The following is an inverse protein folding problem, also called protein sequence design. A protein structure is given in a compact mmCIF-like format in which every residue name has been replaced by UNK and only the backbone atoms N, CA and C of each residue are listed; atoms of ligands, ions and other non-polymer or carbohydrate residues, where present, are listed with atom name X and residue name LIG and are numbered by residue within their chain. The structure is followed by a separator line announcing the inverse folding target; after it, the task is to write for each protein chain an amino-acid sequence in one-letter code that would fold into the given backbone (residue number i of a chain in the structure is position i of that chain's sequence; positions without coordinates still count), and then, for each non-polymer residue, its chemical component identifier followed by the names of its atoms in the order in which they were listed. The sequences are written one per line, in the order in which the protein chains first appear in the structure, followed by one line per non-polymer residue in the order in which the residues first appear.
data_IF_142143162628
#
_entry.id   IF_142143162628
#
_cell.length_a   1.000
_cell.length_b   1.000
_cell.length_c   1.000
_cell.angle_alpha   90.00
_cell.angle_beta   90.00
_cell.angle_gamma   90.00
#
_symmetry.space_group_name_H-M   'P 1'
#
loop_
_entity.id
_entity.type
_entity.pdbx_description
1 polymer ?
#
# COMPACT_ATOMS: atom_id res chain seq x y z
N UNK A 1 -17.22 33.24 -43.32
CA UNK A 1 -15.72 32.89 -42.63
C UNK A 1 -16.17 32.18 -41.55
N UNK A 2 -16.15 30.40 -40.97
CA UNK A 2 -16.18 29.79 -40.06
C UNK A 2 -15.67 30.05 -39.03
N UNK A 3 -15.65 30.20 -38.35
CA UNK A 3 -14.46 29.94 -37.23
C UNK A 3 -14.19 28.99 -36.99
N UNK A 4 -13.06 27.86 -37.26
CA UNK A 4 -12.67 26.78 -36.25
C UNK A 4 -12.62 26.82 -35.02
N UNK A 5 -13.31 26.54 -33.93
CA UNK A 5 -13.08 26.32 -32.55
C UNK A 5 -12.10 25.35 -32.28
N UNK A 6 -10.34 25.26 -31.80
CA UNK A 6 -9.88 24.33 -31.67
C UNK A 6 -9.97 24.38 -30.53
N UNK A 7 -10.32 22.55 -30.48
CA UNK A 7 -10.54 22.12 -28.92
C UNK A 7 -9.04 22.20 -28.02
N UNK A 8 -8.84 22.84 -27.31
CA UNK A 8 -7.95 22.48 -26.24
C UNK A 8 -8.27 21.14 -25.86
N UNK A 9 -7.07 20.24 -26.31
CA UNK A 9 -7.05 18.98 -25.67
C UNK A 9 -5.71 19.01 -24.17
N UNK A 10 -6.71 18.50 -23.24
CA UNK A 10 -5.66 18.38 -22.22
C UNK A 10 -4.91 17.88 -22.86
N UNK A 11 -3.57 18.61 -22.13
CA UNK A 11 -2.23 18.06 -22.60
C UNK A 11 -2.14 16.63 -21.37
N UNK A 12 -1.74 15.81 -22.47
CA UNK A 12 -1.37 14.30 -21.54
C UNK A 12 -0.11 14.75 -20.68
N UNK A 13 -0.04 14.87 -20.22
CA UNK A 13 1.26 14.64 -18.97
C UNK A 13 2.18 13.36 -19.21
N UNK A 14 3.00 13.71 -19.50
CA UNK A 14 4.42 12.29 -19.98
C UNK A 14 4.23 11.98 -18.49
N UNK A 15 4.15 11.01 -17.69
CA UNK A 15 4.63 10.81 -16.87
C UNK A 15 3.86 10.04 -15.35
N UNK A 16 2.58 10.43 -15.44
CA UNK A 16 1.27 10.38 -14.33
C UNK A 16 0.15 9.51 -15.37
N UNK A 17 0.91 8.56 -15.64
CA UNK A 17 -0.11 7.56 -15.61
C UNK A 17 -0.32 6.25 -14.30
N UNK A 18 -1.57 6.39 -13.98
CA UNK A 18 -2.17 5.56 -12.82
C UNK A 18 -2.16 4.10 -13.38
N UNK A 19 -1.57 4.12 -11.84
CA UNK A 19 -1.79 1.86 -12.01
C UNK A 19 -3.42 1.52 -12.30
N UNK A 20 -3.37 0.22 -12.45
CA UNK A 20 -5.21 -0.17 -12.16
C UNK A 20 -5.77 -0.26 -10.87
N UNK A 21 -4.56 -0.69 -10.06
CA UNK A 21 -4.68 -0.43 -8.31
C UNK A 21 -5.30 1.60 -8.25
N UNK A 22 -4.95 2.44 -8.28
CA UNK A 22 -5.19 3.88 -8.74
C UNK A 22 -6.16 4.29 -9.31
N UNK A 23 -6.62 3.58 -9.98
CA UNK A 23 -7.67 4.17 -10.86
C UNK A 23 -9.03 2.96 -10.40
N UNK A 24 -8.63 2.37 -9.75
CA UNK A 24 -10.34 1.33 -8.92
C UNK A 24 -10.16 2.58 -7.74
N UNK A 25 -8.84 2.79 -6.93
CA UNK A 25 -9.19 3.53 -5.44
C UNK A 25 -9.88 5.08 -5.41
N UNK A 26 -8.76 5.22 -6.60
CA UNK A 26 -9.00 6.83 -6.28
C UNK A 26 -10.10 7.56 -7.29
N UNK A 27 -11.11 7.87 -6.43
CA UNK A 27 -12.09 8.96 -7.19
C UNK A 27 -11.72 9.98 -7.98
N UNK A 28 -12.01 10.26 -9.56
CA UNK A 28 -11.63 10.82 -10.62
C UNK A 28 -11.34 12.33 -10.46
N UNK A 29 -12.38 12.65 -9.17
CA UNK A 29 -11.96 14.49 -8.59
C UNK A 29 -10.88 14.55 -8.22
N UNK A 30 -10.46 13.73 -7.08
CA UNK A 30 -9.49 13.62 -6.07
C UNK A 30 -7.87 12.81 -7.14
N UNK A 31 -8.26 12.46 -7.64
CA UNK A 31 -6.98 12.28 -8.83
C UNK A 31 -6.36 13.66 -9.38
N UNK A 32 -7.31 14.29 -10.12
CA UNK A 32 -6.94 15.86 -10.29
C UNK A 32 -6.31 16.40 -9.13
N UNK A 33 -6.87 16.65 -8.39
CA UNK A 33 -6.39 17.61 -7.01
C UNK A 33 -5.49 17.01 -6.56
N UNK A 34 -4.92 15.63 -6.51
CA UNK A 34 -3.65 15.24 -5.99
C UNK A 34 -2.69 15.74 -7.16
N UNK A 35 -2.67 15.82 -8.15
CA UNK A 35 -1.86 16.04 -9.63
C UNK A 35 -1.69 17.75 -9.59
N UNK A 36 -2.72 18.20 -9.25
CA UNK A 36 -2.69 19.89 -9.63
C UNK A 36 -1.94 20.00 -8.09
N UNK A 37 -2.01 19.92 -7.00
CA UNK A 37 -1.22 20.25 -5.52
C UNK A 37 0.11 19.25 -5.97
N UNK A 38 0.42 18.26 -6.38
CA UNK A 38 1.79 17.68 -6.83
C UNK A 38 2.06 18.83 -8.22
N UNK A 39 1.79 19.15 -9.16
CA UNK A 39 2.56 19.87 -10.02
C UNK A 39 2.55 21.60 -9.51
N UNK A 40 1.56 22.34 -8.79
CA UNK A 40 1.98 23.65 -7.63
C UNK A 40 2.94 23.50 -6.70
N UNK A 41 3.06 22.41 -5.86
CA UNK A 41 3.87 22.62 -5.16
C UNK A 41 5.40 21.50 -5.01
N UNK A 42 5.77 20.85 -6.37
CA UNK A 42 6.61 19.89 -6.56
C UNK A 42 6.96 18.87 -5.82
N UNK A 43 5.50 18.56 -5.17
CA UNK A 43 5.23 17.11 -4.15
C UNK A 43 4.54 16.15 -5.66
N UNK A 44 5.04 14.44 -5.08
CA UNK A 44 4.76 13.40 -5.70
C UNK A 44 3.14 13.39 -5.55
N UNK A 45 2.49 13.28 -6.55
CA UNK A 45 1.07 13.19 -6.48
C UNK A 45 0.59 11.71 -6.06
N UNK A 46 1.19 10.77 -6.13
CA UNK A 46 1.53 9.13 -5.24
C UNK A 46 1.27 9.59 -3.79
N UNK A 47 2.46 10.45 -3.35
CA UNK A 47 1.89 10.71 -1.88
C UNK A 47 1.39 11.47 -1.51
N UNK A 48 0.58 12.35 -2.07
CA UNK A 48 -0.30 13.05 -1.45
C UNK A 48 -2.19 11.80 -1.55
N UNK A 49 -1.72 11.08 -2.92
CA UNK A 49 -3.17 10.12 -2.44
C UNK A 49 -2.65 9.09 -1.90
N UNK A 50 -1.27 8.17 -1.26
CA UNK A 50 -1.45 7.65 -0.43
C UNK A 50 -1.88 8.16 1.16
N UNK A 51 -1.49 10.03 1.05
CA UNK A 51 -1.69 10.50 2.56
C UNK A 51 -3.52 10.09 2.40
N UNK A 52 -4.11 10.53 1.51
CA UNK A 52 -5.40 11.14 1.44
C UNK A 52 -6.35 9.24 1.42
N UNK A 53 -5.83 8.24 1.37
CA UNK A 53 -5.97 7.07 1.18
C UNK A 53 -6.16 6.72 2.68
N UNK A 54 -4.69 6.70 3.27
CA UNK A 54 -4.52 5.99 4.84
C UNK A 54 -4.99 6.97 5.49
N UNK A 55 -5.22 8.21 5.84
CA UNK A 55 -6.23 8.96 6.39
C UNK A 55 -7.52 8.88 6.35
N UNK A 56 -8.54 9.15 5.15
CA UNK A 56 -9.60 8.92 5.04
C UNK A 56 -10.52 7.85 3.72
N UNK A 57 -9.50 7.23 3.13
CA UNK A 57 -10.01 6.64 2.01
C UNK A 57 -10.33 7.47 0.79
N UNK A 58 -9.60 8.53 0.49
CA UNK A 58 -9.86 9.89 -0.02
C UNK A 58 -11.10 10.18 0.43
N UNK A 59 -11.79 10.43 1.67
CA UNK A 59 -12.73 11.34 2.01
C UNK A 59 -14.18 10.23 1.63
N UNK A 60 -13.75 9.20 1.63
CA UNK A 60 -15.14 8.01 1.61
C UNK A 60 -15.15 7.80 3.33
N UNK A 61 -14.15 7.79 3.92
CA UNK A 61 -15.09 7.30 5.65
C UNK A 61 -15.56 8.41 5.88
N UNK A 62 -16.11 7.13 7.10
CA UNK A 62 -17.46 8.45 8.00
C UNK A 62 -17.42 8.51 9.11
N UNK A 63 -16.43 8.18 9.60
CA UNK A 63 -15.47 8.52 10.81
C UNK A 63 -15.61 10.16 11.08
N UNK A 64 -15.71 10.11 12.45
CA UNK A 64 -15.67 11.70 13.35
C UNK A 64 -14.88 12.38 12.71
N UNK A 65 -14.49 13.86 11.74
CA UNK A 65 -14.06 14.74 11.89
C UNK A 65 -13.55 14.46 10.37
N UNK A 66 -14.13 13.73 9.24
CA UNK A 66 -13.70 13.69 7.80
C UNK A 66 -14.40 14.34 7.16
N UNK A 67 -15.96 14.78 7.53
CA UNK A 67 -16.54 15.73 6.44
C UNK A 67 -17.30 16.54 7.79
N UNK A 68 -16.96 17.07 9.16
CA UNK A 68 -16.89 17.65 10.11
C UNK A 68 -17.05 17.59 11.34
N UNK A 69 -16.79 18.33 12.52
CA UNK A 69 -16.25 18.60 13.84
C UNK A 69 -14.34 17.56 13.70
N UNK A 70 -14.34 17.09 14.70
CA UNK A 70 -12.96 16.70 14.57
C UNK A 70 -12.66 15.03 15.07
N UNK A 71 -11.76 14.27 14.56
CA UNK A 71 -11.68 12.78 14.86
C UNK A 71 -11.75 12.42 16.30
N UNK A 72 -11.91 11.44 16.87
CA UNK A 72 -11.88 10.57 18.03
C UNK A 72 -10.69 10.93 18.98
N UNK A 73 -9.57 11.51 18.17
CA UNK A 73 -8.43 11.97 18.90
C UNK A 73 -8.22 13.64 19.55
N UNK A 74 -9.56 14.61 18.78
CA UNK A 74 -9.89 15.90 19.27
C UNK A 74 -8.77 16.89 18.42
N UNK A 75 -8.45 16.73 17.31
CA UNK A 75 -7.25 17.17 17.06
C UNK A 75 -7.80 17.61 15.27
N UNK A 76 -8.13 16.52 14.43
CA UNK A 76 -8.07 16.14 13.59
C UNK A 76 -9.01 16.51 12.95
N UNK A 77 -8.87 17.12 11.42
CA UNK A 77 -10.28 17.25 10.86
C UNK A 77 -10.22 17.16 8.90
N UNK A 78 -10.97 17.29 8.19
CA UNK A 78 -11.07 16.73 6.54
C UNK A 78 -10.49 15.65 6.06
N UNK A 79 -10.38 15.56 4.68
CA UNK A 79 -10.02 13.94 4.06
C UNK A 79 -8.40 13.95 3.88
N UNK A 80 -7.54 14.96 4.33
CA UNK A 80 -5.95 15.25 5.07
C UNK A 80 -6.01 14.81 6.17
N UNK A 81 -7.17 15.40 7.04
CA UNK A 81 -6.98 14.89 8.73
C UNK A 81 -5.73 16.27 9.23
N UNK A 82 -6.13 16.98 8.76
CA UNK A 82 -5.25 18.28 9.72
C UNK A 82 -5.83 18.66 10.92
N UNK A 83 -4.52 19.11 11.38
CA UNK A 83 -4.47 19.45 12.71
C UNK A 83 -5.30 21.10 13.02
N UNK A 84 -6.40 21.07 13.27
CA UNK A 84 -7.18 22.21 13.46
C UNK A 84 -7.55 22.78 15.04
N UNK A 85 -6.94 22.23 15.63
CA UNK A 85 -6.89 22.17 17.87
C UNK A 85 -5.54 22.73 18.35
N UNK A 86 -4.51 22.33 18.11
CA UNK A 86 -3.31 21.97 19.11
C UNK A 86 -2.26 23.37 17.85
N UNK A 87 -2.02 24.17 18.58
CA UNK A 87 -1.78 25.43 18.38
C UNK A 87 -2.06 26.15 19.47
N UNK A 88 -1.78 27.63 19.24
CA UNK A 88 -1.93 28.19 17.98
C UNK A 88 -0.18 28.53 17.30
N UNK A 89 0.02 28.82 16.26
CA UNK A 89 -1.04 28.18 15.33
C UNK A 89 -1.18 26.96 15.24
N UNK A 90 -2.32 25.94 14.69
CA UNK A 90 -2.54 24.89 14.46
C UNK A 90 -1.73 24.59 12.99
N UNK A 91 -1.79 23.19 12.28
CA UNK A 91 -0.82 22.80 11.16
C UNK A 91 -2.17 23.42 9.81
N UNK A 92 -3.61 23.50 9.98
CA UNK A 92 -4.11 23.70 9.19
C UNK A 92 -3.89 25.40 9.50
N UNK A 93 -3.88 26.64 10.43
CA UNK A 93 -3.41 27.39 10.35
C UNK A 93 -2.43 28.47 9.31
N UNK A 94 -1.42 27.70 9.53
CA UNK A 94 -0.12 27.71 9.02
C UNK A 94 -0.11 27.31 7.56
N UNK A 95 -1.12 26.25 7.22
CA UNK A 95 -0.88 25.44 5.69
C UNK A 95 -2.09 25.34 4.93
N UNK A 96 -3.10 26.11 5.63
CA UNK A 96 -4.52 25.74 4.87
C UNK A 96 -4.26 26.67 3.47
N UNK A 97 -4.68 26.43 2.38
CA UNK A 97 -5.03 27.05 1.32
C UNK A 97 -6.04 27.05 0.80
N UNK A 98 -6.97 28.37 0.29
CA UNK A 98 -7.70 28.42 -0.59
C UNK A 98 -7.26 28.00 -1.95
N UNK A 99 -7.62 26.48 -2.52
CA UNK A 99 -7.39 25.90 -3.96
C UNK A 99 -7.79 25.69 -4.88
N UNK A 100 -9.26 26.16 -4.74
CA UNK A 100 -10.45 26.77 -5.97
C UNK A 100 -10.71 27.93 -5.95
N UNK A 101 -10.12 28.94 -4.95
CA UNK A 101 -10.25 30.43 -5.67
C UNK A 101 -11.64 30.68 -5.12
N UNK A 102 -12.20 29.96 -3.79
CA UNK A 102 -14.10 30.45 -3.96
C UNK A 102 -14.18 31.59 -2.35
N UNK A 103 -13.05 31.74 -1.87
CA UNK A 103 -12.59 32.86 -0.89
C UNK A 103 -13.10 31.93 0.39
N UNK A 104 -13.18 30.89 0.63
CA UNK A 104 -13.68 30.15 1.79
C UNK A 104 -12.18 29.16 2.23
N UNK A 105 -11.75 29.32 3.07
CA UNK A 105 -10.79 28.61 3.46
C UNK A 105 -11.33 27.25 4.73
N UNK A 106 -11.40 25.56 3.73
CA UNK A 106 -11.62 25.08 4.66
C UNK A 106 -11.05 23.28 4.96
N UNK A 107 -10.43 23.20 6.12
CA UNK A 107 -10.32 21.44 5.88
C UNK A 107 -10.24 20.76 5.69
N UNK A 108 -12.30 21.10 5.64
CA UNK A 108 -13.05 19.96 4.84
C UNK A 108 -13.02 19.47 3.46
N UNK A 109 -12.68 20.91 2.60
CA UNK A 109 -13.14 20.74 1.49
C UNK A 109 -11.61 20.07 0.66
N UNK A 110 -11.81 19.14 0.03
CA UNK A 110 -10.79 18.31 -0.49
C UNK A 110 -10.12 19.18 -1.57
N UNK A 111 -10.13 20.22 -2.04
CA UNK A 111 -10.10 21.28 -3.20
C UNK A 111 -8.91 22.43 -1.95
N UNK A 112 -8.94 22.79 -0.87
CA UNK A 112 -8.25 23.18 -0.46
C UNK A 112 -7.46 22.69 0.69
N UNK A 113 -7.96 21.19 1.13
CA UNK A 113 -6.91 20.55 1.78
C UNK A 113 -5.69 19.79 1.84
N UNK A 114 -6.39 19.18 0.10
CA UNK A 114 -4.95 18.51 -1.04
C UNK A 114 -3.82 19.32 -1.07
N UNK A 115 -4.09 20.55 -1.38
CA UNK A 115 -2.97 21.84 -1.75
C UNK A 115 -2.54 22.04 -0.63
N UNK A 116 -3.00 22.15 0.47
CA UNK A 116 -2.36 22.77 1.84
C UNK A 116 -1.15 21.44 2.80
N UNK A 117 -1.86 19.92 2.31
CA UNK A 117 -0.69 18.83 2.55
C UNK A 117 0.30 18.63 1.55
N UNK A 118 0.09 19.26 0.46
CA UNK A 118 1.89 19.68 -0.66
C UNK A 118 2.76 20.75 -0.11
N UNK A 119 1.88 21.53 0.04
CA UNK A 119 2.59 22.86 0.76
C UNK A 119 3.06 22.55 2.39
N UNK A 120 2.40 22.18 3.13
CA UNK A 120 2.99 21.16 4.38
C UNK A 120 4.17 20.28 4.11
N UNK A 121 4.55 19.29 3.14
CA UNK A 121 5.11 18.62 2.93
C UNK A 121 6.10 19.14 2.47
N UNK A 122 5.59 20.18 1.28
CA UNK A 122 6.89 20.70 1.16
C UNK A 122 8.03 21.88 1.99
N UNK A 123 7.33 22.21 2.91
CA UNK A 123 7.79 23.22 4.02
C UNK A 123 8.52 22.03 5.02
N UNK A 124 8.35 20.68 4.75
CA UNK A 124 8.98 19.76 5.62
C UNK A 124 10.05 19.24 5.11
N UNK A 125 10.41 19.32 3.81
CA UNK A 125 11.75 18.89 3.21
C UNK A 125 11.56 18.27 1.63
N UNK A 126 10.06 17.84 1.45
CA UNK A 126 9.45 17.20 -0.08
C UNK A 126 10.73 18.15 -1.14
N UNK A 127 10.48 17.97 -1.93
CA UNK A 127 10.41 15.95 -2.34
C UNK A 127 12.20 15.22 -1.88
N UNK A 128 13.03 16.55 -1.35
CA UNK A 128 14.15 16.03 -1.32
C UNK A 128 14.64 15.38 -0.02
N UNK A 129 13.02 15.20 1.15
CA UNK A 129 13.47 14.11 1.90
C UNK A 129 11.96 13.47 2.61
N UNK A 130 11.54 12.81 1.41
CA UNK A 130 9.84 12.37 1.85
C UNK A 130 9.74 11.32 3.33
N UNK A 131 10.94 11.02 3.92
CA UNK A 131 10.55 10.54 5.21
C UNK A 131 10.38 11.13 6.01
N UNK A 132 11.91 12.28 5.97
CA UNK A 132 11.32 13.40 7.29
C UNK A 132 9.96 13.86 7.08
N UNK A 133 9.47 14.72 5.77
CA UNK A 133 8.67 14.84 5.37
C UNK A 133 6.97 14.06 6.43
N UNK A 134 7.34 12.78 5.74
CA UNK A 134 5.84 12.75 6.51
C UNK A 134 5.86 11.64 7.68
N UNK A 135 6.78 11.88 7.92
CA UNK A 135 7.42 12.12 10.28
C UNK A 135 6.73 13.01 10.77
N UNK A 136 7.17 14.51 9.54
CA UNK A 136 6.76 15.78 10.06
C UNK A 136 4.73 15.79 10.37
N UNK A 137 4.59 14.97 9.23
CA UNK A 137 2.86 14.88 9.07
C UNK A 137 2.57 14.47 9.98
N UNK A 138 3.21 13.00 10.35
CA UNK A 138 2.20 12.34 11.12
C UNK A 138 3.57 11.56 11.96
N UNK A 139 3.71 11.84 13.44
CA UNK A 139 4.93 10.88 13.80
C UNK A 139 5.11 9.73 14.18
N UNK A 140 4.97 8.87 13.06
CA UNK A 140 4.94 7.68 13.59
C UNK A 140 5.91 6.86 12.67
N UNK A 141 7.28 6.02 12.79
CA UNK A 141 7.52 5.48 11.33
C UNK A 141 6.67 4.42 10.59
N UNK A 142 5.55 3.80 11.57
CA UNK A 142 4.90 2.86 10.40
C UNK A 142 3.81 3.72 9.33
N UNK A 143 3.43 5.24 9.41
CA UNK A 143 2.73 6.20 8.49
C UNK A 143 3.67 6.24 7.35
N UNK A 144 5.15 6.52 8.14
CA UNK A 144 5.87 6.48 6.50
C UNK A 144 6.08 6.08 6.19
N UNK A 145 6.00 4.84 6.64
CA UNK A 145 6.29 3.22 5.38
C UNK A 145 4.96 3.10 4.89
N UNK A 146 3.99 2.91 5.18
CA UNK A 146 2.74 2.58 4.56
C UNK A 146 2.48 3.93 3.34
N UNK A 147 2.78 5.33 3.70
CA UNK A 147 2.11 6.00 3.09
C UNK A 147 3.76 6.05 1.68
N UNK A 148 4.84 5.59 2.12
CA UNK A 148 5.58 5.54 0.64
C UNK A 148 5.19 3.84 0.12
N UNK A 149 5.13 2.68 0.76
CA UNK A 149 4.10 1.41 0.13
C UNK A 149 3.10 2.02 -0.58
N UNK A 150 2.24 2.51 0.19
CA UNK A 150 0.91 2.97 -1.16
C UNK A 150 1.09 3.66 -2.10
N UNK A 151 2.10 4.91 -1.94
CA UNK A 151 2.05 5.58 -3.37
C UNK A 151 3.32 4.87 -4.36
N UNK A 152 4.11 4.01 -4.11
CA UNK A 152 4.33 2.96 -5.01
C UNK A 152 3.51 2.37 -5.63
N UNK A 153 2.58 1.68 -5.07
CA UNK A 153 1.35 1.25 -5.88
C UNK A 153 0.61 1.81 -6.33
N UNK A 154 0.38 2.68 -6.36
CA UNK A 154 -0.29 3.72 -6.82
C UNK A 154 0.51 3.97 -8.40
N UNK A 155 1.32 4.87 -8.30
CA UNK A 155 2.19 4.79 -9.40
C UNK A 155 2.57 4.17 -10.52
N UNK A 156 2.37 2.98 -10.16
CA UNK A 156 2.27 1.68 -11.08
C UNK A 156 3.65 2.03 -11.43
N UNK A 157 4.65 2.05 -10.98
CA UNK A 157 6.19 1.74 -11.50
C UNK A 157 6.38 0.68 -11.64
N UNK A 158 7.32 1.02 -12.88
CA UNK A 158 7.51 -0.13 -13.79
C UNK A 158 8.63 -1.25 -12.09
N UNK A 159 8.06 -2.58 -12.25
CA UNK A 159 8.43 -3.16 -11.44
C UNK A 159 8.48 -2.71 -9.76
N UNK A 160 7.83 -1.78 -9.37
CA UNK A 160 6.96 -1.94 -7.92
C UNK A 160 6.07 -3.48 -8.77
N UNK A 161 6.53 -3.96 -9.13
CA UNK A 161 5.33 -5.26 -10.30
C UNK A 161 5.03 -6.33 -8.76
N UNK A 162 3.65 -5.95 -8.43
CA UNK A 162 3.03 -7.01 -7.65
C UNK A 162 3.38 -8.31 -8.08
N UNK A 163 3.82 -9.33 -7.04
CA UNK A 163 4.22 -10.14 -7.71
C UNK A 163 3.47 -11.35 -9.04
N UNK A 164 4.59 -11.06 -10.00
CA UNK A 164 3.45 -11.56 -11.17
C UNK A 164 3.98 -12.85 -11.22
N UNK A 165 3.14 -13.87 -11.51
CA UNK A 165 3.14 -14.88 -11.01
C UNK A 165 2.78 -15.27 -12.94
N UNK A 166 3.85 -15.47 -14.07
CA UNK A 166 3.61 -16.20 -14.87
C UNK A 166 4.17 -18.01 -14.51
N UNK A 167 3.02 -18.72 -15.12
CA UNK A 167 3.49 -19.96 -14.82
C UNK A 167 4.86 -20.58 -14.54
N UNK A 168 5.02 -20.49 -13.34
CA UNK A 168 6.74 -21.20 -12.72
C UNK A 168 6.75 -22.42 -12.44
N UNK A 169 7.42 -23.22 -13.15
CA UNK A 169 7.41 -24.67 -12.75
C UNK A 169 8.49 -24.86 -11.54
N UNK A 170 8.04 -25.98 -10.65
CA UNK A 170 8.67 -26.53 -9.59
C UNK A 170 10.22 -26.52 -9.33
N UNK A 171 10.72 -26.82 -10.26
CA UNK A 171 12.16 -26.41 -10.82
C UNK A 171 12.64 -25.19 -10.66
N UNK A 172 11.66 -24.04 -10.97
CA UNK A 172 12.48 -22.47 -10.81
C UNK A 172 12.77 -22.89 -9.35
N UNK A 173 11.33 -22.95 -8.54
CA UNK A 173 11.54 -23.11 -7.00
C UNK A 173 12.94 -23.48 -6.28
N UNK A 174 12.87 -24.67 -6.81
CA UNK A 174 13.88 -25.39 -6.37
C UNK A 174 15.65 -25.06 -6.85
N UNK A 175 15.45 -24.72 -7.64
CA UNK A 175 16.90 -24.19 -8.43
C UNK A 175 17.23 -22.52 -7.56
N UNK A 176 16.07 -22.30 -7.55
CA UNK A 176 16.21 -20.85 -6.90
C UNK A 176 17.25 -20.46 -5.39
N UNK A 177 18.51 -20.14 -5.20
CA UNK A 177 19.33 -19.71 -4.25
C UNK A 177 18.77 -19.04 -2.66
N UNK A 178 17.66 -17.82 -2.88
CA UNK A 178 16.92 -16.94 -2.49
C UNK A 178 16.32 -17.77 -2.05
N UNK A 179 15.35 -19.04 -2.04
CA UNK A 179 14.52 -19.45 -1.39
C UNK A 179 15.05 -20.55 -0.20
N UNK A 180 15.04 -20.56 0.74
CA UNK A 180 15.64 -21.65 1.57
C UNK A 180 14.19 -22.37 2.26
N UNK A 181 14.37 -23.51 1.64
CA UNK A 181 13.58 -24.59 1.70
C UNK A 181 13.90 -26.07 2.54
N UNK A 182 13.54 -26.70 3.32
CA UNK A 182 13.94 -28.01 3.82
C UNK A 182 13.74 -28.66 3.47
N UNK A 183 14.61 -30.16 3.80
CA UNK A 183 14.10 -31.11 3.07
C UNK A 183 13.24 -31.66 2.68
N UNK A 184 11.69 -31.28 3.93
CA UNK A 184 10.97 -31.89 3.42
C UNK A 184 9.64 -31.05 2.71
N UNK A 185 10.15 -29.90 2.52
CA UNK A 185 9.34 -28.93 1.75
C UNK A 185 9.79 -29.22 0.42
N UNK A 186 11.47 -29.54 -0.25
CA UNK A 186 11.63 -29.93 -1.40
C UNK A 186 10.90 -31.19 -1.60
N UNK A 187 10.93 -31.99 -0.96
CA UNK A 187 10.22 -33.74 -1.23
C UNK A 187 8.93 -32.80 -1.53
N UNK A 188 8.35 -32.63 -0.71
CA UNK A 188 6.68 -31.62 -0.99
C UNK A 188 6.46 -31.57 -2.50
N UNK A 189 7.35 -30.26 -2.41
CA UNK A 189 7.60 -29.91 -4.49
C UNK A 189 7.41 -31.08 -5.32
N UNK A 190 8.65 -31.71 -4.82
CA UNK A 190 8.99 -32.85 -5.97
C UNK A 190 7.71 -33.78 -6.22
N UNK A 191 6.94 -34.32 -4.96
CA UNK A 191 6.06 -35.01 -5.36
C UNK A 191 5.12 -34.41 -6.16
N UNK A 192 4.59 -33.13 -5.91
CA UNK A 192 3.56 -32.89 -6.67
C UNK A 192 2.32 -32.50 -6.27
N UNK A 193 2.47 -32.15 -4.94
CA UNK A 193 1.39 -32.25 -3.78
C UNK A 193 0.55 -31.00 -3.74
N UNK A 194 1.76 -29.84 -3.95
CA UNK A 194 1.56 -28.08 -3.78
C UNK A 194 0.90 -28.10 -4.92
N UNK A 195 -0.15 -26.85 -4.71
CA UNK A 195 -0.89 -25.89 -5.40
C UNK A 195 -0.26 -25.10 -6.66
N UNK A 196 -0.43 -25.49 -8.11
CA UNK A 196 0.16 -24.65 -9.22
C UNK A 196 0.33 -23.19 -8.44
N UNK A 197 -0.60 -22.96 -8.22
CA UNK A 197 -0.76 -21.34 -8.28
C UNK A 197 0.37 -20.80 -6.92
N UNK A 198 0.69 -21.42 -5.65
CA UNK A 198 1.29 -21.40 -4.52
C UNK A 198 2.99 -21.70 -5.35
N UNK A 199 3.29 -22.63 -6.06
CA UNK A 199 4.51 -22.51 -6.96
C UNK A 199 4.44 -21.39 -7.51
N UNK A 200 3.35 -20.97 -8.57
CA UNK A 200 3.79 -19.73 -8.95
C UNK A 200 4.23 -18.40 -8.31
N UNK A 201 3.21 -18.37 -7.19
CA UNK A 201 3.58 -17.16 -6.26
C UNK A 201 5.17 -17.37 -5.53
N UNK A 202 5.02 -18.09 -5.49
CA UNK A 202 6.57 -18.65 -4.55
C UNK A 202 7.57 -18.28 -5.39
N UNK A 203 7.96 -18.60 -6.74
CA UNK A 203 8.29 -17.98 -7.66
C UNK A 203 8.90 -16.79 -7.78
N UNK A 204 7.56 -16.05 -7.86
CA UNK A 204 7.55 -14.62 -7.99
C UNK A 204 7.94 -13.99 -6.84
N UNK A 205 8.12 -14.57 -5.65
CA UNK A 205 8.87 -13.66 -4.59
C UNK A 205 9.99 -14.27 -4.47
N UNK A 206 10.77 -15.44 -4.89
CA UNK A 206 11.98 -15.64 -4.70
C UNK A 206 13.22 -14.90 -6.14
N UNK A 207 12.14 -14.30 -7.38
CA UNK A 207 12.67 -13.57 -8.10
C UNK A 207 13.24 -12.22 -7.42
N UNK A 208 12.54 -11.38 -6.75
CA UNK A 208 12.44 -10.15 -5.87
C UNK A 208 13.19 -10.19 -4.49
N UNK A 209 12.77 -11.43 -3.56
CA UNK A 209 13.25 -11.42 -1.93
C UNK A 209 13.98 -12.69 -2.52
N UNK A 210 15.25 -12.68 -0.96
CA UNK A 210 15.23 -13.89 -0.43
C UNK A 210 13.97 -14.26 0.59
N UNK A 211 13.81 -15.52 0.41
CA UNK A 211 12.74 -16.43 2.02
C UNK A 211 13.37 -17.24 2.51
N UNK A 212 12.86 -17.59 3.62
CA UNK A 212 13.07 -18.90 4.83
C UNK A 212 11.52 -19.72 4.64
N UNK A 213 11.05 -20.50 4.00
CA UNK A 213 10.06 -21.06 4.65
C UNK A 213 9.72 -21.71 5.33
N UNK A 214 8.75 -21.89 6.58
CA UNK A 214 8.76 -22.29 7.83
C UNK A 214 7.67 -23.74 7.91
N UNK A 215 7.01 -23.34 6.90
CA UNK A 215 5.96 -24.26 6.78
C UNK A 215 5.33 -24.53 5.05
N UNK A 216 5.02 -25.99 4.61
CA UNK A 216 4.58 -25.89 3.36
C UNK A 216 3.08 -26.50 3.62
N UNK A 217 4.06 -28.18 3.46
CA UNK A 217 2.44 -28.90 2.96
C UNK A 217 2.95 -30.27 4.15
N UNK A 218 3.92 -31.09 4.10
CA UNK A 218 3.76 -31.97 5.19
C UNK A 218 4.59 -31.55 6.60
N UNK A 219 4.88 -30.48 6.92
CA UNK A 219 5.75 -29.77 8.23
C UNK A 219 4.80 -29.15 8.41
N UNK A 220 3.28 -29.05 8.62
CA UNK A 220 2.36 -28.45 9.21
C UNK A 220 1.31 -29.08 10.10
N UNK A 221 0.46 -28.66 10.88
CA UNK A 221 -1.24 -29.36 11.01
C UNK A 221 -1.66 -30.13 10.45
N UNK A 222 -2.65 -31.36 10.57
CA UNK A 222 -3.60 -31.61 9.83
C UNK A 222 -5.19 -30.68 9.65
N UNK A 223 -5.78 -30.86 8.27
CA UNK A 223 -6.93 -30.26 8.49
C UNK A 223 -7.10 -28.36 7.82
N UNK A 224 -6.08 -27.84 7.52
CA UNK A 224 -5.24 -26.66 6.88
C UNK A 224 -5.19 -26.61 5.78
N UNK A 225 -5.44 -25.22 4.80
CA UNK A 225 -5.03 -25.14 3.41
C UNK A 225 -3.13 -25.69 3.15
N UNK A 226 -2.63 -25.85 4.62
CA UNK A 226 -0.92 -26.19 4.20
C UNK A 226 -1.26 -28.01 4.04
N UNK A 227 -2.09 -28.80 4.44
CA UNK A 227 -1.89 -30.43 4.09
C UNK A 227 -2.50 -30.29 2.83
N UNK A 228 -3.89 -29.06 2.35
CA UNK A 228 -3.81 -29.39 1.44
C UNK A 228 -2.78 -28.95 -0.16
N UNK A 229 -1.76 -28.63 0.44
CA UNK A 229 -0.44 -27.78 -0.42
C UNK A 229 -1.16 -26.52 -1.39
N UNK A 230 -2.03 -25.94 -0.40
CA UNK A 230 -2.08 -24.62 -1.14
C UNK A 230 -2.19 -23.39 0.60
N UNK A 231 -0.67 -23.71 0.98
CA UNK A 231 -0.59 -22.70 2.23
C UNK A 231 0.91 -22.51 2.33
N UNK A 232 1.63 -21.52 2.57
CA UNK A 232 2.85 -21.40 3.02
C UNK A 232 3.32 -20.46 4.09
N UNK A 233 4.24 -20.88 4.80
CA UNK A 233 4.69 -19.82 5.62
C UNK A 233 5.85 -19.27 5.53
N UNK A 234 6.25 -18.17 5.91
CA UNK A 234 7.40 -17.35 5.32
C UNK A 234 8.33 -16.83 7.10
N UNK A 235 9.17 -17.19 7.07
CA UNK A 235 9.81 -16.74 8.85
C UNK A 235 10.69 -15.96 8.48
N UNK A 236 11.10 -15.41 7.39
CA UNK A 236 12.60 -14.52 7.40
C UNK A 236 12.09 -13.74 5.82
N UNK A 237 12.33 -12.85 5.66
CA UNK A 237 12.60 -11.55 3.85
C UNK A 237 13.54 -11.40 3.85
N UNK A 238 15.44 -11.39 2.76
CA UNK A 238 15.95 -10.74 2.79
C UNK A 238 16.76 -10.38 3.60
N UNK A 239 17.01 -11.39 4.49
CA UNK A 239 17.78 -11.83 6.04
C UNK A 239 17.22 -11.22 7.43
N UNK A 240 15.71 -10.70 6.98
CA UNK A 240 15.09 -9.93 8.21
C UNK A 240 14.48 -11.13 8.71
N UNK A 241 14.18 -11.39 9.75
CA UNK A 241 12.84 -12.74 10.70
C UNK A 241 12.03 -11.53 11.17
N UNK A 242 11.19 -12.34 10.36
CA UNK A 242 9.65 -11.52 10.81
C UNK A 242 9.51 -11.54 12.14
N UNK A 243 9.02 -10.42 12.28
CA UNK A 243 8.59 -10.06 14.14
C UNK A 243 7.37 -9.29 14.11
N UNK A 244 6.76 -9.17 13.43
CA UNK A 244 4.96 -8.86 13.15
C UNK A 244 5.29 -6.93 13.16
N UNK A 245 6.77 -6.52 12.95
CA UNK A 245 6.98 -4.72 12.85
C UNK A 245 6.09 -4.62 11.34
N UNK A 246 5.90 -3.44 11.49
CA UNK A 246 5.46 -2.55 10.25
C UNK A 246 6.15 -1.85 9.08
N UNK A 247 7.18 -2.23 9.48
CA UNK A 247 8.59 -2.03 8.78
C UNK A 247 9.54 -2.95 8.16
N UNK A 248 10.23 -3.03 7.52
CA UNK A 248 11.46 -3.61 7.07
C UNK A 248 10.90 -4.66 6.10
N UNK A 249 11.47 -5.61 5.41
CA UNK A 249 11.38 -6.83 4.33
C UNK A 249 10.01 -7.36 4.69
N UNK A 250 10.14 -8.30 5.54
CA UNK A 250 8.86 -8.73 6.07
C UNK A 250 7.27 -8.14 6.04
N UNK A 251 7.64 -6.69 6.51
CA UNK A 251 6.31 -6.06 5.89
C UNK A 251 5.98 -5.89 4.59
N UNK A 252 7.28 -5.24 3.94
CA UNK A 252 7.17 -5.17 2.36
C UNK A 252 6.42 -5.88 1.68
N UNK A 253 6.88 -7.33 1.74
CA UNK A 253 6.55 -8.32 1.48
C UNK A 253 4.95 -9.18 1.69
N UNK A 254 4.69 -8.40 2.68
CA UNK A 254 3.19 -8.52 3.20
C UNK A 254 2.23 -7.57 2.62
N UNK A 255 2.66 -6.41 2.57
CA UNK A 255 1.62 -5.40 0.74
C UNK A 255 2.11 -5.82 -0.28
N UNK A 256 3.25 -6.34 -0.48
CA UNK A 256 2.96 -7.04 -2.02
C UNK A 256 2.24 -8.41 -2.29
N UNK A 257 1.93 -9.16 -0.95
CA UNK A 257 0.80 -10.32 -1.27
C UNK A 257 -0.10 -9.36 -1.27
N UNK A 258 -0.58 -8.87 -0.56
CA UNK A 258 -2.35 -8.08 -0.65
C UNK A 258 -2.31 -7.61 -1.57
N UNK A 259 -1.50 -6.97 -2.51
CA UNK A 259 -1.40 -6.46 -3.56
C UNK A 259 -1.41 -7.52 -4.89
N UNK A 260 -1.37 -8.66 -4.47
CA UNK A 260 -1.75 -9.39 -5.71
C UNK A 260 -3.09 -9.70 -5.75
N UNK A 261 -3.07 -9.98 -7.64
CA UNK A 261 -4.98 -9.97 -8.14
C UNK A 261 -4.78 -11.12 -8.81
N UNK A 262 -6.09 -11.30 -9.55
CA UNK A 262 -6.05 -12.40 -10.14
C UNK A 262 -6.59 -13.91 -8.90
N UNK A 263 -6.09 -14.65 -10.24
CA UNK A 263 -5.90 -16.06 -9.71
C UNK A 263 -5.03 -16.40 -8.66
N UNK A 264 -4.53 -15.40 -8.66
CA UNK A 264 -3.18 -15.93 -7.47
C UNK A 264 -3.04 -15.05 -6.19
N UNK A 265 -4.60 -14.17 -6.24
CA UNK A 265 -4.68 -13.80 -4.94
C UNK A 265 -4.90 -14.99 -3.71
N UNK A 266 -4.74 -14.49 -2.60
CA UNK A 266 -4.91 -15.33 -1.26
C UNK A 266 -6.13 -15.32 -1.28
N UNK A 267 -6.50 -16.35 -0.38
CA UNK A 267 -7.57 -16.39 0.39
C UNK A 267 -7.83 -16.17 1.71
N UNK A 268 -6.46 -16.65 2.52
CA UNK A 268 -5.68 -16.20 3.46
C UNK A 268 -4.19 -15.42 3.74
N UNK A 269 -4.41 -13.85 4.00
CA UNK A 269 -3.10 -13.64 3.94
C UNK A 269 -2.92 -13.11 5.57
N UNK A 270 -2.16 -13.69 6.60
CA UNK A 270 -2.01 -13.64 7.78
C UNK A 270 -0.81 -12.72 8.49
N UNK A 271 -1.37 -11.87 8.69
CA UNK A 271 -0.01 -11.57 9.58
C UNK A 271 -0.19 -10.56 10.99
N UNK A 272 0.80 -10.27 11.80
CA UNK A 272 0.57 -9.55 13.23
C UNK A 272 -0.36 -8.47 12.90
N UNK A 273 -0.42 -8.09 11.68
CA UNK A 273 -1.18 -6.95 11.42
C UNK A 273 -1.86 -6.96 9.90
N UNK A 274 -3.45 -6.39 9.26
CA UNK A 274 -4.29 -5.79 8.37
C UNK A 274 -3.31 -5.20 7.83
N UNK A 275 -3.13 -5.84 6.61
CA UNK A 275 -1.52 -4.79 5.04
C UNK A 275 -3.19 -3.78 4.93
N UNK A 276 -4.02 -4.36 3.96
CA UNK A 276 -5.08 -3.66 3.25
C UNK A 276 -6.51 -3.35 4.29
N UNK A 277 -6.70 -3.60 5.40
CA UNK A 277 -7.44 -3.13 6.60
C UNK A 277 -8.62 -3.85 6.41
N UNK A 278 -9.84 -3.91 7.11
CA UNK A 278 -10.76 -4.10 7.47
C UNK A 278 -11.83 -4.67 6.68
N UNK A 279 -11.61 -3.77 5.07
CA UNK A 279 -12.84 -3.97 3.96
C UNK A 279 -12.53 -4.99 3.04
N UNK A 280 -11.13 -5.58 3.56
CA UNK A 280 -10.50 -6.81 2.38
C UNK A 280 -10.80 -7.96 3.96
N UNK A 281 -11.60 -9.12 3.51
CA UNK A 281 -11.81 -9.66 4.48
C UNK A 281 -10.64 -11.03 4.35
N UNK A 282 -10.06 -11.32 3.37
CA UNK A 282 -8.51 -11.99 2.86
C UNK A 282 -7.72 -12.24 3.83
N UNK A 283 -7.32 -10.64 4.05
CA UNK A 283 -6.05 -10.09 4.80
C UNK A 283 -6.86 -9.82 6.19
N UNK A 284 -5.88 -10.50 7.08
CA UNK A 284 -6.56 -10.13 8.59
C UNK A 284 -5.14 -10.09 9.91
N UNK A 285 -5.52 -9.26 10.77
CA UNK A 285 -4.50 -9.54 11.63
C UNK A 285 -4.68 -10.42 12.56
N UNK A 286 -3.80 -11.49 13.26
CA UNK A 286 -3.46 -12.39 14.43
C UNK A 286 -2.50 -12.17 15.15
N UNK A 287 -2.16 -12.05 16.36
CA UNK A 287 -1.36 -11.81 17.01
C UNK A 287 -0.44 -13.24 17.30
N UNK A 288 -0.68 -14.93 17.01
CA UNK A 288 -0.26 -15.56 16.57
C UNK A 288 0.49 -15.85 15.33
N UNK A 289 0.57 -15.34 14.72
CA UNK A 289 0.96 -14.67 13.25
C UNK A 289 2.33 -13.67 13.38
N UNK A 290 2.66 -13.31 14.74
CA UNK A 290 4.09 -12.05 14.32
C UNK A 290 4.82 -12.64 13.91
N UNK A 291 5.35 -14.28 14.09
CA UNK A 291 6.46 -14.58 13.44
C UNK A 291 7.02 -15.21 12.20
N UNK A 292 5.78 -14.90 11.87
CA UNK A 292 5.86 -15.59 10.42
C UNK A 292 4.27 -14.86 9.32
N UNK A 293 4.69 -14.72 8.07
CA UNK A 293 3.66 -14.45 7.02
C UNK A 293 3.12 -15.54 6.46
N UNK A 294 1.78 -15.82 7.08
CA UNK A 294 1.28 -17.17 6.27
C UNK A 294 0.24 -16.52 5.18
N UNK A 295 0.81 -17.01 3.89
CA UNK A 295 -0.26 -16.96 2.39
C UNK A 295 -0.84 -18.37 2.06
N UNK A 296 -2.43 -18.31 1.95
CA UNK A 296 -3.05 -19.69 1.45
C UNK A 296 -4.33 -19.24 0.66
N UNK A 297 -4.73 -20.22 0.33
CA UNK A 297 -5.56 -20.33 -0.83
C UNK A 297 -6.55 -21.57 -0.69
N UNK A 298 -8.20 -21.13 -0.48
CA UNK A 298 -9.10 -22.09 -0.61
C UNK A 298 -8.80 -22.70 -2.16
N UNK A 299 -9.74 -23.83 -2.19
CA UNK A 299 -9.90 -25.05 -2.92
C UNK A 299 -10.20 -24.42 -4.36
#
# INVERSE_FOLDING_TARGET
MIGAVVGLQPATHAGFEPSALARREIPPAYLRLYVQAGERYGTDPWILAAIGWIETQHGRSRLPGVHSGVNDYGCCAGPMQFNIRNGPPSTWDSYGVDGNDDGRLSPYDPADAIPAAARYLDAAGAPQDYEAALYAYNHAGWYVADVLAKAAAYRGAPDAGGLQADPASVREVLDNPGIVLTRVQRADLMAGGVDERLVAILAAIGRRHSVIITALQSDHYPGTNHEAGRAMDIGAVDGEICRGGRTGACAQLVRELAAVEGRLRSTELIYCWDPDGPADPRSFARADHCDHIHWGMDA
#
